data_IF_049847153739
#
_entry.id   IF_049847153739
#
_cell.length_a   1.000
_cell.length_b   1.000
_cell.length_c   1.000
_cell.angle_alpha   90.00
_cell.angle_beta   90.00
_cell.angle_gamma   90.00
#
_symmetry.space_group_name_H-M   'P 1'
#
loop_
_entity.id
_entity.type
_entity.pdbx_description
1 polymer ?
#
# COMPACT_ATOMS: atom_id res chain seq x y z
N UNK A 1 -64.45 -2.12 -54.81
CA UNK A 1 -64.80 -3.25 -53.53
C UNK A 1 -63.90 -3.18 -52.39
N UNK A 2 -63.44 -2.27 -51.84
CA UNK A 2 -63.53 -1.45 -50.37
C UNK A 2 -63.05 -2.31 -49.17
N UNK A 3 -62.75 -1.07 -48.52
CA UNK A 3 -62.49 -0.91 -47.00
C UNK A 3 -60.81 -0.95 -46.88
N UNK A 4 -60.39 -0.35 -46.01
CA UNK A 4 -60.81 1.15 -45.06
C UNK A 4 -59.86 1.82 -44.65
N UNK A 5 -59.98 3.33 -44.60
CA UNK A 5 -58.78 4.08 -44.28
C UNK A 5 -58.86 4.11 -43.07
N UNK A 6 -58.24 4.21 -41.68
CA UNK A 6 -58.55 5.10 -40.47
C UNK A 6 -57.09 5.28 -39.91
N UNK A 7 -57.68 6.71 -39.82
CA UNK A 7 -56.37 7.58 -39.74
C UNK A 7 -56.16 8.08 -37.98
N UNK A 8 -55.01 8.09 -37.03
CA UNK A 8 -55.53 8.99 -36.37
C UNK A 8 -54.07 9.58 -35.94
N UNK A 9 -54.22 11.36 -36.60
CA UNK A 9 -53.97 12.00 -35.44
C UNK A 9 -52.54 11.94 -34.61
N UNK A 10 -51.90 12.64 -35.28
CA UNK A 10 -50.66 13.70 -35.16
C UNK A 10 -51.71 14.70 -34.07
N UNK A 11 -50.81 14.90 -32.51
CA UNK A 11 -50.96 15.87 -32.04
C UNK A 11 -49.13 16.16 -31.17
N UNK A 12 -48.54 16.75 -31.59
CA UNK A 12 -47.49 17.09 -30.66
C UNK A 12 -47.43 18.31 -29.71
N UNK A 13 -46.70 17.35 -28.48
CA UNK A 13 -46.76 18.69 -27.39
C UNK A 13 -45.50 18.18 -26.74
N UNK A 14 -44.11 18.78 -27.47
CA UNK A 14 -43.23 18.49 -26.84
C UNK A 14 -42.87 19.53 -25.13
N UNK A 15 -43.07 19.03 -24.37
CA UNK A 15 -42.64 19.57 -23.12
C UNK A 15 -41.05 19.40 -23.12
N UNK A 16 -40.15 20.74 -23.17
CA UNK A 16 -38.74 20.56 -22.52
C UNK A 16 -38.69 19.81 -20.45
N UNK A 17 -39.32 19.04 -20.59
CA UNK A 17 -38.91 18.26 -18.87
C UNK A 17 -37.68 17.75 -18.77
N UNK A 18 -36.62 18.76 -18.19
CA UNK A 18 -35.07 17.67 -17.13
C UNK A 18 -34.85 16.76 -17.82
N UNK A 19 -33.16 17.05 -19.22
CA UNK A 19 -32.54 15.97 -18.83
C UNK A 19 -31.96 15.79 -17.71
N UNK A 20 -32.68 14.52 -16.39
CA UNK A 20 -31.56 14.02 -15.49
C UNK A 20 -30.48 13.34 -16.18
N UNK A 21 -29.71 14.69 -15.93
CA UNK A 21 -28.15 13.40 -16.31
C UNK A 21 -27.54 12.98 -15.78
N UNK A 22 -27.66 11.62 -16.42
CA UNK A 22 -27.47 10.41 -16.10
C UNK A 22 -26.12 10.67 -15.00
N UNK A 23 -26.48 10.10 -13.57
CA UNK A 23 -25.37 10.11 -12.50
C UNK A 23 -24.51 8.80 -13.25
N UNK A 24 -23.15 9.42 -14.06
CA UNK A 24 -22.34 8.31 -14.41
C UNK A 24 -22.01 7.84 -13.02
N UNK A 25 -22.04 6.25 -13.19
CA UNK A 25 -21.98 5.65 -11.99
C UNK A 25 -20.49 5.32 -11.25
N UNK A 26 -20.24 6.64 -10.75
CA UNK A 26 -18.93 6.63 -9.68
C UNK A 26 -19.33 5.00 -8.58
N UNK A 27 -17.61 4.56 -9.05
CA UNK A 27 -17.65 3.27 -8.01
C UNK A 27 -17.44 3.92 -6.47
N UNK A 28 -18.48 3.43 -5.66
CA UNK A 28 -19.12 3.72 -4.61
C UNK A 28 -17.76 2.69 -3.72
N UNK A 29 -16.85 3.64 -2.53
CA UNK A 29 -16.09 2.87 -2.06
C UNK A 29 -16.60 3.10 -0.77
N UNK A 30 -16.72 2.22 0.17
CA UNK A 30 -17.17 2.81 1.90
C UNK A 30 -15.92 2.07 2.30
N UNK A 31 -15.22 2.87 2.91
CA UNK A 31 -14.22 2.88 3.73
C UNK A 31 -13.83 3.95 4.66
N UNK A 32 -12.78 3.18 5.21
CA UNK A 32 -12.30 3.84 6.73
C UNK A 32 -11.37 4.30 5.70
N UNK A 33 -9.85 5.11 6.07
CA UNK A 33 -8.86 5.76 5.80
C UNK A 33 -8.21 6.44 6.88
N UNK A 34 -6.88 6.72 6.75
CA UNK A 34 -6.18 7.81 7.28
C UNK A 34 -5.14 8.44 6.34
N UNK A 35 -4.80 9.94 6.10
CA UNK A 35 -4.03 10.24 5.47
C UNK A 35 -2.84 10.77 6.90
N UNK A 36 -1.93 11.05 6.94
CA UNK A 36 -0.75 11.77 7.85
C UNK A 36 0.88 11.87 7.03
N UNK A 37 1.47 13.27 8.17
CA UNK A 37 2.71 13.17 7.35
C UNK A 37 3.28 12.81 9.07
N UNK A 38 4.03 11.95 9.17
CA UNK A 38 5.10 11.60 10.13
C UNK A 38 5.87 12.94 10.67
N UNK A 39 5.44 13.85 12.03
CA UNK A 39 6.82 14.83 12.21
C UNK A 39 8.27 14.78 12.21
N UNK A 40 8.53 13.50 12.63
CA UNK A 40 10.06 13.39 12.91
C UNK A 40 10.54 12.94 11.72
N UNK A 41 9.77 12.58 10.60
CA UNK A 41 11.01 11.49 9.21
C UNK A 41 10.46 12.57 8.17
N UNK A 42 8.83 13.36 8.00
CA UNK A 42 8.59 14.34 7.45
C UNK A 42 8.08 13.13 6.36
N UNK A 43 7.84 11.81 6.52
CA UNK A 43 7.46 11.07 5.47
C UNK A 43 5.57 10.99 5.64
N UNK A 44 4.94 10.85 4.24
CA UNK A 44 3.71 10.95 4.04
C UNK A 44 3.21 9.57 3.76
N UNK A 45 1.92 9.76 4.32
CA UNK A 45 1.24 8.56 4.27
C UNK A 45 -0.01 8.40 4.10
N UNK A 46 -0.94 7.00 3.21
CA UNK A 46 -2.25 6.94 3.35
C UNK A 46 -2.51 5.63 3.70
N UNK A 47 -3.34 5.24 4.25
CA UNK A 47 -4.25 3.79 4.38
C UNK A 47 -5.00 3.43 4.77
N UNK A 48 -5.83 2.61 3.75
CA UNK A 48 -7.32 2.37 4.37
C UNK A 48 -7.55 0.82 4.46
N UNK A 49 -9.08 0.54 4.58
CA UNK A 49 -10.00 -0.44 4.51
C UNK A 49 -11.12 0.12 3.89
N UNK A 50 -11.45 -1.42 3.43
CA UNK A 50 -13.05 -0.94 2.08
C UNK A 50 -13.13 -2.62 2.24
N UNK A 51 -15.09 -2.87 2.28
CA UNK A 51 -15.60 -3.74 1.49
C UNK A 51 -15.66 -3.52 0.31
N UNK A 52 -14.92 -3.09 -0.57
CA UNK A 52 -14.84 -3.13 -1.70
C UNK A 52 -13.95 -3.49 -2.64
N UNK A 53 -13.45 -4.21 -3.64
CA UNK A 53 -12.33 -5.24 -4.07
C UNK A 53 -11.57 -4.09 -5.04
N UNK A 54 -10.47 -3.92 -4.45
CA UNK A 54 -9.29 -3.73 -4.82
C UNK A 54 -9.24 -1.90 -4.61
N UNK A 55 -9.24 -1.84 -3.32
CA UNK A 55 -9.28 -0.14 -2.91
C UNK A 55 -8.21 0.46 -3.15
N UNK A 56 -7.00 0.14 -3.39
CA UNK A 56 -5.83 0.40 -3.39
C UNK A 56 -5.00 1.55 -4.46
N UNK A 57 -6.22 1.16 -5.77
CA UNK A 57 -6.05 2.09 -6.92
C UNK A 57 -6.61 3.22 -7.02
N UNK A 58 -7.72 3.47 -5.94
CA UNK A 58 -8.32 4.23 -5.82
C UNK A 58 -8.37 5.41 -5.09
N UNK A 59 -8.20 4.89 -3.95
CA UNK A 59 -8.25 6.18 -2.41
C UNK A 59 -6.89 6.35 -2.24
N UNK A 60 -5.87 6.01 -2.07
CA UNK A 60 -4.79 6.04 -1.78
C UNK A 60 -4.16 6.86 -2.44
N UNK A 61 -3.25 8.30 -2.44
CA UNK A 61 -2.61 9.18 -3.18
C UNK A 61 -1.46 9.68 -2.54
N UNK A 62 -0.06 9.76 -2.70
CA UNK A 62 1.00 10.19 -2.26
C UNK A 62 1.85 10.90 -3.26
N UNK A 63 2.90 11.85 -2.88
CA UNK A 63 3.54 12.19 -3.76
C UNK A 63 4.82 12.66 -2.73
N UNK A 64 5.94 12.14 -2.85
CA UNK A 64 7.32 12.83 -1.74
C UNK A 64 7.72 13.96 -1.53
N UNK A 65 7.70 14.60 -0.61
CA UNK A 65 7.43 16.52 -0.99
C UNK A 65 6.92 17.30 -1.48
N UNK A 66 5.57 16.66 -1.58
CA UNK A 66 4.52 17.55 -2.22
C UNK A 66 2.76 17.02 -0.92
N UNK A 67 2.58 15.85 -0.72
CA UNK A 67 1.61 15.37 0.41
C UNK A 67 0.80 14.18 0.31
N UNK A 68 -0.22 14.02 0.61
CA UNK A 68 -0.98 12.51 0.66
C UNK A 68 -2.58 12.85 0.70
N UNK A 69 -3.28 12.20 -0.14
CA UNK A 69 -4.29 12.46 -0.30
C UNK A 69 -5.68 11.25 -0.14
N UNK A 70 -6.21 10.88 0.75
CA UNK A 70 -7.56 10.24 0.34
C UNK A 70 -9.13 10.75 -0.19
N UNK A 71 -9.56 9.95 -1.27
CA UNK A 71 -10.72 10.11 -1.80
C UNK A 71 -11.86 8.90 -1.47
N UNK A 72 -12.63 8.85 -0.91
CA UNK A 72 -13.95 7.87 -0.83
C UNK A 72 -14.86 8.52 -0.83
N UNK A 73 -16.12 7.50 -0.69
CA UNK A 73 -17.44 7.88 -0.92
C UNK A 73 -17.85 7.11 -2.53
N UNK A 74 -18.92 8.32 -3.13
CA UNK A 74 -19.18 8.47 -4.18
C UNK A 74 -17.76 8.54 -4.39
N UNK A 75 -16.72 8.06 -5.14
CA UNK A 75 -14.97 8.55 -5.48
C UNK A 75 -15.52 9.57 -6.95
N UNK A 76 -14.66 10.62 -6.51
CA UNK A 76 -13.93 11.41 -7.95
C UNK A 76 -12.46 11.06 -7.92
N UNK A 77 -12.27 10.24 -8.44
CA UNK A 77 -10.53 9.53 -8.91
C UNK A 77 -9.60 10.73 -8.43
N UNK A 78 -9.78 11.28 -9.41
CA UNK A 78 -9.53 13.10 -9.53
C UNK A 78 -8.81 13.99 -8.65
N UNK A 79 -9.36 13.79 -7.25
CA UNK A 79 -9.49 14.71 -5.96
C UNK A 79 -7.63 14.07 -5.88
N UNK A 80 -7.59 12.72 -6.12
CA UNK A 80 -6.28 12.10 -5.37
C UNK A 80 -4.96 13.19 -6.61
N UNK A 81 -4.87 12.81 -7.64
CA UNK A 81 -3.57 13.33 -8.54
C UNK A 81 -3.85 15.04 -8.83
N UNK A 82 -5.09 15.46 -8.90
CA UNK A 82 -5.40 16.68 -9.09
C UNK A 82 -5.03 17.94 -7.44
N UNK A 83 -5.37 17.08 -6.54
CA UNK A 83 -4.99 17.48 -5.09
C UNK A 83 -3.40 17.90 -4.92
N UNK A 84 -2.77 16.35 -5.49
CA UNK A 84 -1.46 16.92 -5.72
C UNK A 84 -0.96 17.65 -6.27
N UNK A 85 -1.41 17.87 -7.61
CA UNK A 85 -0.96 18.66 -8.44
C UNK A 85 -1.30 20.12 -8.27
N UNK A 86 -1.94 20.67 -7.43
CA UNK A 86 -2.32 21.58 -6.42
C UNK A 86 -1.37 22.29 -5.70
N UNK A 87 -1.35 20.60 -4.94
CA UNK A 87 -0.10 21.18 -3.40
C UNK A 87 1.46 21.29 -4.46
N UNK A 88 1.70 20.35 -5.28
CA UNK A 88 3.03 21.10 -6.28
C UNK A 88 2.84 22.38 -6.42
N UNK A 89 1.90 22.90 -7.06
CA UNK A 89 2.16 24.25 -7.20
C UNK A 89 2.30 25.38 -6.09
N UNK A 90 1.79 24.70 -4.63
CA UNK A 90 2.00 25.54 -3.76
C UNK A 90 1.38 25.77 -2.68
N UNK A 91 0.45 25.31 -3.19
CA UNK A 91 -0.99 25.61 -2.38
C UNK A 91 -0.94 24.41 -1.27
N UNK A 92 -1.52 24.86 0.28
CA UNK A 92 -1.61 24.15 0.63
C UNK A 92 -2.96 23.16 0.63
N UNK A 93 -2.48 22.12 1.67
CA UNK A 93 -4.01 20.75 1.63
C UNK A 93 -5.33 21.78 2.06
N UNK A 94 -5.48 22.68 2.52
CA UNK A 94 -6.90 22.99 2.82
C UNK A 94 -7.22 24.37 1.49
N UNK A 95 -6.13 24.50 0.57
CA UNK A 95 -6.25 25.52 -0.40
C UNK A 95 -6.67 24.62 -1.66
N UNK A 96 -6.09 23.47 -1.32
CA UNK A 96 -6.12 22.49 -2.90
C UNK A 96 -7.39 21.87 -2.81
N UNK A 97 -8.22 21.59 -1.30
CA UNK A 97 -9.12 20.63 -1.11
C UNK A 97 -10.67 21.54 -1.28
N UNK A 98 -10.43 23.39 -0.95
CA UNK A 98 -11.53 24.09 -1.33
C UNK A 98 -11.23 24.31 -2.98
N UNK A 99 -10.32 24.60 -3.53
CA UNK A 99 -10.25 24.51 -4.96
C UNK A 99 -11.44 23.76 -5.72
N UNK A 100 -10.84 22.18 -5.60
CA UNK A 100 -11.47 21.10 -6.12
C UNK A 100 -13.00 21.35 -5.62
N UNK A 101 -13.30 21.42 -4.24
CA UNK A 101 -14.47 21.07 -3.95
C UNK A 101 -15.95 22.30 -4.62
N UNK A 102 -14.77 23.67 -5.23
CA UNK A 102 -15.79 24.66 -5.65
C UNK A 102 -16.02 24.53 -7.36
N UNK A 103 -15.05 23.35 -7.53
CA UNK A 103 -14.94 22.88 -9.20
C UNK A 103 -15.79 21.39 -9.61
N UNK A 104 -16.12 20.88 -8.06
CA UNK A 104 -17.04 19.90 -8.50
C UNK A 104 -18.80 20.28 -8.52
N UNK A 105 -19.47 19.28 -9.12
CA UNK A 105 -20.79 19.88 -9.58
C UNK A 105 -21.67 18.78 -8.15
N UNK A 106 -20.94 17.89 -7.25
CA UNK A 106 -21.23 16.88 -6.57
C UNK A 106 -20.27 16.80 -5.30
N UNK A 107 -20.06 18.17 -4.44
CA UNK A 107 -19.05 17.85 -3.88
C UNK A 107 -19.84 17.18 -2.20
N UNK A 108 -21.53 17.32 -2.33
CA UNK A 108 -21.92 16.67 -1.29
C UNK A 108 -22.13 15.28 -1.10
N UNK A 109 -21.38 14.57 -1.92
CA UNK A 109 -21.56 13.10 -2.03
C UNK A 109 -19.88 12.51 -1.75
N UNK A 110 -19.06 13.46 -1.77
CA UNK A 110 -17.82 13.14 -1.28
C UNK A 110 -17.09 13.14 -0.36
N UNK A 111 -16.47 12.36 0.31
CA UNK A 111 -15.58 12.44 1.18
C UNK A 111 -14.21 12.06 0.97
N UNK A 112 -13.15 13.77 1.55
CA UNK A 112 -11.63 13.59 1.07
C UNK A 112 -10.91 13.89 1.94
N UNK A 113 -9.72 13.54 2.46
CA UNK A 113 -8.55 13.95 3.14
C UNK A 113 -7.89 14.38 2.51
N UNK A 114 -6.87 15.44 3.37
CA UNK A 114 -5.43 15.46 2.04
C UNK A 114 -4.21 16.20 3.45
N UNK A 115 -3.23 15.77 3.57
CA UNK A 115 -2.07 16.51 4.43
C UNK A 115 -0.89 17.08 2.88
N UNK A 116 -0.62 18.35 3.12
CA UNK A 116 0.36 18.42 2.53
C UNK A 116 2.07 17.95 3.23
N UNK A 117 3.24 18.54 2.71
CA UNK A 117 4.16 18.45 3.09
C UNK A 117 4.96 19.01 4.03
N UNK A 118 3.88 20.05 4.35
CA UNK A 118 4.05 21.25 5.68
C UNK A 118 3.33 20.44 6.94
N UNK A 119 2.73 19.90 6.89
CA UNK A 119 1.47 19.17 7.67
C UNK A 119 0.49 20.11 7.69
N UNK A 120 -0.22 20.77 6.96
CA UNK A 120 -1.24 20.77 6.82
C UNK A 120 -2.57 20.28 6.12
N UNK A 121 -3.49 20.03 7.21
CA UNK A 121 -4.50 18.80 7.04
C UNK A 121 -5.99 20.10 6.65
N UNK A 122 -6.55 18.78 5.75
CA UNK A 122 -7.73 19.32 5.70
C UNK A 122 -8.44 18.40 4.95
N UNK A 123 -10.22 18.31 5.37
CA UNK A 123 -11.09 16.81 5.34
C UNK A 123 -12.37 17.39 4.87
N UNK A 124 -12.88 16.97 4.59
CA UNK A 124 -13.89 17.15 3.67
C UNK A 124 -15.16 15.98 3.89
N UNK A 125 -16.64 15.41 4.67
CA UNK A 125 -16.65 15.00 4.69
C UNK A 125 -18.91 15.39 4.25
N UNK A 126 -19.26 15.50 2.56
CA UNK A 126 -20.29 15.84 2.15
C UNK A 126 -21.59 15.27 3.07
N UNK A 127 -22.58 16.14 3.14
CA UNK A 127 -23.70 15.78 3.77
C UNK A 127 -24.72 14.49 3.19
N UNK A 128 -24.40 14.27 1.83
CA UNK A 128 -25.32 13.13 1.25
C UNK A 128 -23.96 11.81 1.45
N UNK A 129 -23.21 11.72 2.28
CA UNK A 129 -22.13 10.25 2.61
C UNK A 129 -23.43 9.90 3.01
N UNK A 130 -23.27 8.62 2.48
CA UNK A 130 -23.91 7.56 3.79
C UNK A 130 -23.63 7.58 4.97
N UNK A 131 -24.76 7.71 6.36
CA UNK A 131 -24.49 7.87 7.29
C UNK A 131 -23.57 7.03 7.91
N UNK A 132 -23.82 7.55 9.65
CA UNK A 132 -22.40 7.10 9.77
C UNK A 132 -20.68 7.52 9.41
N UNK A 133 -21.15 8.34 9.23
CA UNK A 133 -19.77 9.31 8.28
C UNK A 133 -19.65 10.36 8.61
N UNK A 134 -18.00 10.80 8.85
CA UNK A 134 -17.82 11.23 9.40
C UNK A 134 -16.01 11.62 9.12
N UNK A 135 -15.36 12.68 10.15
CA UNK A 135 -14.30 12.88 10.25
C UNK A 135 -13.26 13.58 11.21
N UNK A 136 -11.87 13.30 11.57
CA UNK A 136 -11.45 13.78 12.78
C UNK A 136 -10.21 14.58 12.05
N UNK A 137 -9.54 15.67 11.68
CA UNK A 137 -8.60 16.28 11.95
C UNK A 137 -7.72 16.41 13.08
N UNK A 138 -6.46 15.94 12.92
CA UNK A 138 -5.70 16.11 13.67
C UNK A 138 -4.67 16.74 13.67
N UNK A 139 -3.32 16.72 14.60
CA UNK A 139 -2.30 17.49 14.30
C UNK A 139 -1.52 16.58 13.25
N UNK A 140 -1.42 17.34 11.49
CA UNK A 140 -0.32 16.51 10.55
C UNK A 140 -1.14 15.20 10.09
N UNK A 141 -2.15 14.62 10.35
CA UNK A 141 -3.37 13.75 9.93
C UNK A 141 -4.92 14.28 10.11
N UNK A 142 -5.72 13.51 9.38
CA UNK A 142 -6.62 13.13 9.34
C UNK A 142 -7.30 11.85 8.98
N UNK A 143 -8.05 11.15 10.25
CA UNK A 143 -9.30 10.02 10.02
C UNK A 143 -10.76 10.21 9.34
N UNK A 144 -10.86 9.21 8.08
CA UNK A 144 -12.49 9.73 7.59
C UNK A 144 -12.75 8.11 7.41
N UNK A 145 -14.71 8.56 7.67
CA UNK A 145 -15.07 6.83 7.47
C UNK A 145 -16.48 7.16 6.56
N UNK A 146 -17.12 6.95 6.31
CA UNK A 146 -18.52 6.68 5.70
C UNK A 146 -19.43 5.14 5.91
N UNK A 147 -20.41 4.95 5.77
CA UNK A 147 -21.49 3.89 5.83
C UNK A 147 -20.50 2.53 6.84
N UNK A 148 -20.21 3.23 8.09
CA UNK A 148 -19.72 2.53 9.41
C UNK A 148 -21.00 1.91 9.78
N UNK A 149 -20.71 0.77 10.65
CA UNK A 149 -21.66 0.18 11.76
C UNK A 149 -22.09 1.61 12.85
N UNK A 150 -21.55 2.45 13.21
CA UNK A 150 -21.38 3.10 13.89
C UNK A 150 -20.16 4.39 14.02
N UNK A 151 -20.41 5.57 14.58
CA UNK A 151 -20.23 7.15 14.79
C UNK A 151 -18.79 6.74 15.46
N UNK A 152 -18.58 5.56 15.78
CA UNK A 152 -17.35 5.95 17.21
C UNK A 152 -16.14 5.20 16.20
N UNK A 153 -16.20 5.00 15.36
CA UNK A 153 -15.22 4.52 14.12
C UNK A 153 -13.64 5.52 13.91
N UNK A 154 -14.19 6.75 13.31
CA UNK A 154 -12.79 7.35 13.08
C UNK A 154 -12.30 8.45 14.08
N UNK A 155 -13.25 8.22 15.23
CA UNK A 155 -12.44 8.71 16.37
C UNK A 155 -11.87 7.82 17.11
N UNK A 156 -12.10 6.68 17.25
CA UNK A 156 -11.75 5.19 17.27
C UNK A 156 -9.80 5.39 16.77
N UNK A 157 -9.83 5.85 15.06
CA UNK A 157 -8.75 5.56 14.52
C UNK A 157 -7.65 6.61 15.56
N UNK A 158 -8.14 8.26 15.14
CA UNK A 158 -7.80 9.10 15.71
C UNK A 158 -7.19 8.72 17.02
N UNK A 159 -7.38 8.41 17.96
CA UNK A 159 -7.08 7.83 19.28
C UNK A 159 -6.09 7.10 19.21
N UNK A 160 -6.24 5.96 18.45
CA UNK A 160 -4.90 5.26 18.22
C UNK A 160 -4.01 5.45 17.78
N UNK A 161 -3.65 6.64 16.57
CA UNK A 161 -2.73 6.87 15.88
C UNK A 161 -1.92 8.25 16.62
N UNK A 162 -2.61 9.38 17.48
CA UNK A 162 -2.56 9.29 18.48
C UNK A 162 -1.44 9.14 19.84
N UNK A 163 -1.97 8.02 20.10
CA UNK A 163 -1.07 6.81 21.57
C UNK A 163 0.02 6.07 20.41
N UNK A 164 -0.12 5.64 19.15
CA UNK A 164 0.73 4.68 18.55
C UNK A 164 2.16 5.31 18.51
N UNK A 165 3.01 4.23 19.02
CA UNK A 165 4.79 4.19 18.57
C UNK A 165 4.79 3.59 17.78
N UNK A 166 6.20 3.74 17.15
CA UNK A 166 6.66 3.18 15.61
C UNK A 166 6.91 4.17 14.81
N UNK A 167 7.17 3.57 13.24
CA UNK A 167 7.44 4.18 12.20
C UNK A 167 5.56 3.94 11.61
N UNK A 168 5.60 4.97 10.89
CA UNK A 168 4.78 5.77 10.21
C UNK A 168 3.43 4.37 10.05
N UNK A 169 4.09 3.33 9.31
CA UNK A 169 3.34 2.44 8.92
C UNK A 169 3.19 1.75 9.75
N UNK A 170 3.54 1.32 11.03
CA UNK A 170 2.74 0.87 12.22
C UNK A 170 1.67 1.83 12.69
N UNK A 171 1.86 2.57 12.82
CA UNK A 171 1.12 4.08 13.51
C UNK A 171 -0.30 3.84 12.51
N UNK A 172 -0.09 3.79 11.48
CA UNK A 172 -1.29 3.72 10.25
C UNK A 172 -1.77 3.05 10.28
N UNK A 173 -0.92 1.37 10.40
CA UNK A 173 -1.69 0.19 10.56
C UNK A 173 -2.83 0.37 12.05
N UNK A 174 -2.02 0.87 13.40
CA UNK A 174 -2.72 0.79 14.56
C UNK A 174 -4.22 1.45 14.36
N UNK A 175 -4.22 2.94 13.76
CA UNK A 175 -5.01 2.86 13.27
C UNK A 175 -6.70 2.64 12.81
N UNK A 176 -6.21 1.64 11.46
CA UNK A 176 -7.56 1.03 10.56
C UNK A 176 -7.81 -0.37 11.48
N UNK A 177 -6.88 -0.58 12.80
CA UNK A 177 -6.92 -1.94 13.61
C UNK A 177 -8.29 -1.36 14.57
N UNK A 178 -8.23 -0.14 14.89
CA UNK A 178 -8.98 0.49 16.01
C UNK A 178 -9.79 0.80 15.44
N UNK A 179 -9.95 1.11 13.73
CA UNK A 179 -11.21 1.72 13.32
C UNK A 179 -12.39 0.02 13.26
N UNK A 180 -11.51 -1.09 12.78
CA UNK A 180 -11.94 -2.28 12.70
C UNK A 180 -12.47 -2.75 13.81
N UNK A 181 -11.42 -2.82 14.90
CA UNK A 181 -12.54 -3.15 16.34
C UNK A 181 -13.66 -2.14 17.02
N UNK A 182 -13.79 -1.15 16.47
CA UNK A 182 -14.70 0.14 16.55
C UNK A 182 -16.03 -0.38 15.94
N UNK A 183 -15.99 -0.97 14.77
CA UNK A 183 -17.20 -1.73 13.93
C UNK A 183 -16.87 -1.75 12.83
N UNK A 184 -16.02 -0.58 12.29
CA UNK A 184 -15.47 -0.60 10.70
C UNK A 184 -16.50 -0.66 9.72
N UNK A 185 -16.51 -1.21 8.79
CA UNK A 185 -17.72 -0.94 7.72
C UNK A 185 -18.68 -2.06 7.80
N UNK A 186 -20.15 -1.40 7.72
CA UNK A 186 -21.04 -2.12 8.34
C UNK A 186 -21.29 -3.38 7.51
N UNK A 187 -21.07 -3.37 5.73
CA UNK A 187 -20.71 -4.61 5.16
C UNK A 187 -19.63 -5.99 5.58
N UNK A 188 -18.93 -5.36 6.25
CA UNK A 188 -17.56 -6.46 6.72
C UNK A 188 -15.86 -5.80 6.15
N UNK A 189 -14.95 -6.57 5.61
CA UNK A 189 -13.91 -6.18 5.07
C UNK A 189 -13.25 -6.92 3.76
N UNK A 190 -13.09 -6.66 2.96
CA UNK A 190 -12.50 -7.02 1.46
C UNK A 190 -10.97 -6.86 1.46
N UNK A 191 -11.12 -5.45 1.16
CA UNK A 191 -9.58 -5.50 0.75
C UNK A 191 -8.98 -3.80 1.74
N UNK A 192 -7.93 -3.96 1.66
CA UNK A 192 -7.00 -2.90 1.81
C UNK A 192 -5.91 -2.48 1.60
N UNK A 193 -4.84 -1.00 1.91
CA UNK A 193 -3.87 -0.42 1.20
C UNK A 193 -2.97 0.24 2.01
N UNK A 194 -1.97 0.36 2.32
CA UNK A 194 -1.23 1.59 2.91
C UNK A 194 0.27 1.80 1.41
N UNK A 195 0.22 3.09 1.71
CA UNK A 195 1.25 3.91 0.70
C UNK A 195 1.57 4.95 1.50
N UNK A 196 3.30 4.84 1.42
CA UNK A 196 3.77 5.59 1.98
C UNK A 196 4.82 6.20 1.01
N UNK A 197 5.32 7.57 1.16
CA UNK A 197 6.41 8.03 0.78
C UNK A 197 7.32 8.84 1.52
N UNK A 198 8.84 9.15 0.73
CA UNK A 198 9.76 9.71 1.49
C UNK A 198 8.98 11.43 1.75
N UNK A 199 9.85 12.24 2.80
CA UNK A 199 9.71 13.46 3.03
C UNK A 199 9.96 14.05 1.90
N UNK A 200 11.17 14.11 1.06
CA UNK A 200 11.66 14.88 -0.39
C UNK A 200 11.84 13.76 -1.23
N UNK A 201 11.62 14.33 -2.74
CA UNK A 201 11.11 13.95 -4.25
C UNK A 201 12.79 13.72 -4.33
N UNK A 202 13.52 12.60 -4.92
CA UNK A 202 14.59 11.78 -5.78
C UNK A 202 14.07 12.54 -7.38
N UNK A 203 13.54 12.92 -6.95
CA UNK A 203 12.63 13.02 -8.57
C UNK A 203 12.62 11.90 -9.76
N UNK A 204 12.65 10.78 -8.67
CA UNK A 204 12.44 9.55 -9.56
C UNK A 204 11.63 8.75 -8.55
N UNK A 205 10.10 8.51 -8.99
CA UNK A 205 8.63 8.17 -7.75
C UNK A 205 9.12 7.07 -7.18
N UNK A 206 9.71 5.83 -8.47
CA UNK A 206 9.45 4.68 -7.88
C UNK A 206 10.04 4.56 -6.54
N UNK A 207 11.36 5.19 -6.75
CA UNK A 207 12.38 5.02 -5.30
C UNK A 207 12.02 5.80 -4.41
N UNK A 208 11.02 6.99 -4.55
CA UNK A 208 10.68 7.50 -3.20
C UNK A 208 9.40 7.04 -3.05
N UNK A 209 8.90 5.45 -2.84
CA UNK A 209 7.99 4.80 -2.29
C UNK A 209 8.42 4.36 -1.43
N UNK A 210 8.13 4.56 0.18
CA UNK A 210 8.64 3.39 0.84
C UNK A 210 7.97 2.32 1.44
N UNK A 211 6.56 2.41 0.87
CA UNK A 211 5.90 1.26 1.02
C UNK A 211 4.75 1.61 -0.16
N UNK A 212 4.10 0.77 -0.72
CA UNK A 212 3.15 0.36 -1.55
C UNK A 212 2.49 -0.79 -1.68
N UNK A 213 1.66 -1.16 -0.76
CA UNK A 213 1.35 -2.84 -0.31
C UNK A 213 -0.19 -2.60 -0.88
N UNK A 214 -0.58 -3.49 -1.22
CA UNK A 214 -2.27 -3.86 -1.15
C UNK A 214 -2.64 -5.23 -1.21
N UNK A 215 -3.77 -5.18 -0.37
CA UNK A 215 -4.81 -6.61 -0.55
C UNK A 215 -5.86 -6.63 -1.51
N UNK A 216 -6.05 -6.91 -2.42
CA UNK A 216 -7.09 -6.68 -3.73
C UNK A 216 -8.48 -7.20 -2.84
N UNK A 217 -8.14 -8.73 -2.01
CA UNK A 217 -9.36 -9.29 -1.78
C UNK A 217 -8.83 -10.06 -0.81
N UNK A 218 -9.42 -10.47 0.75
CA UNK A 218 -9.11 -11.17 1.27
C UNK A 218 -10.22 -10.94 2.19
N UNK A 219 -10.50 -11.96 3.06
CA UNK A 219 -11.63 -11.71 4.50
C UNK A 219 -11.16 -11.15 5.50
N UNK A 220 -9.77 -10.97 5.68
CA UNK A 220 -8.65 -10.57 6.58
C UNK A 220 -7.72 -9.01 6.94
N UNK A 221 -8.36 -8.44 5.73
CA UNK A 221 -7.28 -7.69 4.98
C UNK A 221 -6.26 -6.92 5.43
N UNK A 222 -6.81 -6.38 6.75
CA UNK A 222 -5.86 -5.76 7.69
C UNK A 222 -4.64 -7.02 8.34
N UNK A 223 -5.16 -7.98 8.60
CA UNK A 223 -4.31 -9.14 8.81
C UNK A 223 -3.08 -9.30 8.18
N UNK A 224 -3.85 -9.58 6.34
CA UNK A 224 -2.92 -9.77 5.14
C UNK A 224 -1.79 -8.62 5.21
N UNK A 225 -2.45 -7.11 5.48
CA UNK A 225 -1.56 -6.10 5.32
C UNK A 225 -0.65 -5.74 5.62
N UNK A 226 -0.66 -6.32 7.40
CA UNK A 226 0.47 -5.79 8.42
C UNK A 226 1.33 -7.83 8.47
N UNK A 227 0.82 -8.52 7.68
CA UNK A 227 1.58 -9.41 7.16
C UNK A 227 2.72 -9.36 5.98
N UNK A 228 2.25 -8.52 5.06
CA UNK A 228 3.01 -7.98 3.68
C UNK A 228 3.78 -6.88 4.35
N UNK A 229 3.44 -5.56 5.23
CA UNK A 229 4.40 -4.81 6.04
C UNK A 229 5.25 -5.17 6.42
N UNK A 230 5.46 -6.67 7.20
CA UNK A 230 6.45 -7.40 8.13
C UNK A 230 7.33 -7.95 7.17
N UNK A 231 6.79 -8.38 5.85
CA UNK A 231 7.07 -8.79 4.61
C UNK A 231 8.47 -7.82 4.19
N UNK A 232 8.04 -6.58 3.70
CA UNK A 232 8.57 -5.52 2.76
C UNK A 232 9.36 -5.16 3.89
N UNK A 233 9.48 -5.16 5.08
CA UNK A 233 10.82 -4.76 6.22
C UNK A 233 11.61 -5.56 6.01
N UNK A 234 11.67 -7.11 6.03
CA UNK A 234 12.51 -7.83 5.77
C UNK A 234 12.96 -7.72 4.28
N UNK A 235 12.55 -8.11 3.11
CA UNK A 235 13.48 -7.34 1.66
C UNK A 235 13.71 -6.07 2.46
N UNK A 236 13.50 -5.06 3.05
CA UNK A 236 14.74 -3.95 2.61
C UNK A 236 15.74 -4.29 3.88
N UNK A 237 15.56 -4.98 4.48
CA UNK A 237 17.14 -5.41 4.91
C UNK A 237 17.76 -6.40 4.77
N UNK A 238 16.93 -7.23 3.41
CA UNK A 238 17.81 -7.89 2.60
C UNK A 238 18.39 -7.23 1.58
N UNK A 239 17.86 -5.97 1.25
CA UNK A 239 18.46 -4.56 0.40
C UNK A 239 19.50 -3.96 0.90
N UNK A 240 19.29 -3.48 2.26
CA UNK A 240 20.63 -3.08 3.14
C UNK A 240 21.51 -3.67 2.95
N UNK A 241 21.76 -5.38 3.56
CA UNK A 241 22.85 -6.04 3.53
C UNK A 241 23.70 -6.32 2.35
N UNK A 242 22.53 -6.31 0.91
CA UNK A 242 23.53 -6.44 -0.11
C UNK A 242 24.13 -4.94 -0.46
N UNK A 243 23.14 -3.80 -0.24
CA UNK A 243 24.47 -2.53 0.14
C UNK A 243 25.25 -2.59 0.73
N UNK A 244 25.36 -3.20 2.04
CA UNK A 244 26.96 -3.56 3.41
C UNK A 244 27.53 -4.16 2.20
N UNK A 245 27.76 -5.00 1.34
CA UNK A 245 28.60 -6.22 0.69
C UNK A 245 28.79 -5.48 -0.11
N UNK A 246 28.50 -4.33 -1.20
CA UNK A 246 28.89 -3.59 -2.18
C UNK A 246 29.87 -2.40 -1.35
N UNK A 247 29.84 -2.06 0.00
CA UNK A 247 30.28 -1.19 0.49
C UNK A 247 31.45 -1.71 1.14
N UNK A 248 31.66 -2.96 1.35
CA UNK A 248 32.86 -3.72 1.91
C UNK A 248 32.68 -3.86 3.40
N UNK A 249 31.23 -3.68 3.87
CA UNK A 249 31.27 -3.87 5.19
C UNK A 249 30.29 -5.30 5.56
N UNK A 250 30.99 -6.25 5.54
CA UNK A 250 30.31 -7.88 5.71
C UNK A 250 29.40 -7.80 7.40
N UNK A 251 30.29 -6.89 8.09
CA UNK A 251 29.27 -7.59 9.60
C UNK A 251 27.97 -6.86 9.87
N UNK A 252 28.00 -5.63 9.07
CA UNK A 252 26.74 -5.14 8.84
C UNK A 252 25.80 -6.17 8.01
N UNK A 253 26.18 -6.50 7.21
CA UNK A 253 25.12 -7.13 6.15
C UNK A 253 24.78 -8.68 6.68
N UNK A 254 26.06 -9.15 7.52
CA UNK A 254 25.41 -10.04 8.30
C UNK A 254 24.10 -10.00 8.96
N UNK A 255 23.98 -8.72 9.74
CA UNK A 255 23.43 -8.29 11.13
C UNK A 255 22.37 -8.03 10.37
N UNK A 256 22.46 -7.29 9.06
CA UNK A 256 20.88 -7.32 8.38
C UNK A 256 20.11 -8.73 7.43
N UNK A 257 20.87 -9.29 7.08
CA UNK A 257 20.70 -10.52 6.61
C UNK A 257 19.62 -11.44 8.22
N UNK A 258 20.35 -11.63 8.92
CA UNK A 258 19.64 -12.20 10.74
C UNK A 258 18.58 -11.68 10.97
N UNK A 259 18.60 -10.21 10.45
CA UNK A 259 17.15 -9.60 11.12
C UNK A 259 16.13 -9.58 9.92
N UNK A 260 16.21 -9.85 9.02
CA UNK A 260 15.50 -10.16 7.76
C UNK A 260 15.08 -11.39 8.08
N UNK A 261 15.96 -12.59 8.34
CA UNK A 261 15.36 -13.98 8.53
C UNK A 261 14.64 -14.09 9.56
N UNK A 262 14.59 -13.12 11.09
CA UNK A 262 14.04 -13.40 12.05
C UNK A 262 12.59 -12.85 11.61
N UNK A 263 12.69 -11.62 10.64
CA UNK A 263 11.18 -10.96 10.27
C UNK A 263 10.17 -11.80 9.64
N UNK A 264 11.12 -12.90 8.54
CA UNK A 264 10.16 -13.73 7.51
C UNK A 264 11.38 -15.13 7.65
N UNK A 265 10.98 -15.74 8.54
CA UNK A 265 11.35 -17.39 8.75
C UNK A 265 10.90 -17.98 7.48
N UNK A 266 9.56 -17.54 7.31
CA UNK A 266 9.11 -18.35 6.39
C UNK A 266 9.56 -18.47 4.78
N UNK A 267 10.37 -17.23 4.39
CA UNK A 267 10.52 -17.06 3.02
C UNK A 267 12.25 -17.59 3.18
N UNK A 268 11.89 -18.54 2.13
CA UNK A 268 13.41 -19.30 2.50
C UNK A 268 14.28 -18.70 1.02
N UNK A 269 13.91 -17.64 0.16
CA UNK A 269 14.74 -17.34 -0.79
C UNK A 269 15.53 -16.35 -0.07
N UNK A 270 14.85 -15.40 0.83
CA UNK A 270 15.86 -14.42 1.74
C UNK A 270 17.03 -14.79 2.62
N UNK A 271 17.40 -16.23 2.58
CA UNK A 271 18.11 -17.06 3.08
C UNK A 271 18.98 -17.83 2.50
N UNK A 272 18.29 -17.82 1.28
CA UNK A 272 19.30 -18.46 -0.12
C UNK A 272 20.37 -17.30 -0.87
N UNK A 273 19.98 -16.34 -0.69
CA UNK A 273 20.22 -14.86 -1.48
C UNK A 273 21.52 -14.54 -0.48
N UNK A 274 21.15 -14.54 0.96
CA UNK A 274 22.14 -13.83 2.16
C UNK A 274 23.09 -14.72 2.08
N UNK A 275 22.82 -16.26 1.72
CA UNK A 275 23.90 -17.52 1.67
C UNK A 275 25.02 -17.22 0.36
N UNK A 276 24.67 -17.07 -0.46
CA UNK A 276 25.52 -16.31 -1.71
C UNK A 276 25.76 -15.69 -1.70
N UNK A 277 25.22 -14.15 -1.44
CA UNK A 277 25.93 -12.76 -0.52
C UNK A 277 27.45 -13.72 -0.08
N UNK A 278 27.12 -14.16 1.07
CA UNK A 278 28.08 -14.21 2.37
C UNK A 278 28.90 -15.31 1.81
N UNK A 279 29.21 -16.59 0.85
CA UNK A 279 29.65 -17.36 0.48
C UNK A 279 30.79 -16.32 -0.73
N UNK A 280 30.48 -15.66 -1.66
CA UNK A 280 30.85 -14.97 -2.65
C UNK A 280 31.91 -13.67 -2.14
N UNK A 281 31.35 -13.62 -0.92
CA UNK A 281 32.63 -12.39 0.36
C UNK A 281 33.33 -12.77 0.60
N UNK A 282 33.87 -14.13 1.42
CA UNK A 282 34.51 -15.02 1.95
C UNK A 282 33.88 -15.66 3.12
N UNK A 283 32.71 -15.25 3.25
CA UNK A 283 31.87 -15.80 4.42
C UNK A 283 31.33 -17.21 4.05
N UNK A 284 32.13 -17.85 3.75
CA UNK A 284 32.07 -19.20 3.24
C UNK A 284 31.62 -20.34 4.41
N UNK A 285 31.78 -20.80 5.63
CA UNK A 285 31.62 -21.29 6.35
C UNK A 285 29.74 -21.41 6.90
N UNK A 286 29.46 -19.86 7.05
CA UNK A 286 28.30 -19.59 7.59
C UNK A 286 27.70 -19.63 6.53
N UNK A 287 27.89 -19.30 5.25
CA UNK A 287 27.19 -19.47 4.16
C UNK A 287 26.25 -20.92 3.74
N UNK A 288 27.71 -22.08 3.77
CA UNK A 288 27.10 -23.44 3.88
C UNK A 288 26.82 -24.10 4.68
N UNK A 289 26.31 -23.15 6.23
CA UNK A 289 25.70 -23.56 7.10
C UNK A 289 23.82 -23.29 6.87
N UNK A 290 24.00 -22.18 5.97
CA UNK A 290 22.72 -21.27 5.94
C UNK A 290 21.74 -22.07 4.73
N UNK A 291 23.03 -22.51 3.23
CA UNK A 291 22.64 -23.40 2.14
C UNK A 291 22.06 -24.88 2.88
N UNK A 292 22.60 -25.54 3.83
CA UNK A 292 22.22 -26.79 4.34
C UNK A 292 20.55 -26.36 4.85
N UNK A 293 20.97 -25.08 5.71
CA UNK A 293 18.82 -25.36 6.26
C UNK A 293 18.07 -24.52 5.11
N UNK A 294 18.51 -24.44 4.25
CA UNK A 294 17.64 -23.64 3.10
C UNK A 294 17.28 -25.08 1.93
N UNK A 295 18.32 -25.77 1.97
CA UNK A 295 17.64 -27.13 1.32
C UNK A 295 17.47 -28.51 1.80
N UNK A 296 17.25 -28.15 3.57
CA UNK A 296 16.81 -29.13 4.54
C UNK A 296 15.14 -28.96 3.98
N UNK A 297 15.15 -27.76 4.24
CA UNK A 297 13.26 -27.11 4.14
C UNK A 297 12.70 -26.98 2.40
N UNK A 298 13.68 -26.99 1.01
CA UNK A 298 12.95 -27.22 0.11
C UNK A 298 13.63 -28.09 -0.77
N UNK A 299 15.02 -28.34 -0.44
CA UNK A 299 15.59 -29.49 -1.58
C UNK A 299 16.10 -28.94 -2.34
N UNK A 300 15.68 -30.07 -3.83
CA UNK A 300 16.29 -30.27 -4.89
C UNK A 300 16.36 -28.86 -5.77
N UNK A 301 15.18 -28.05 -5.72
CA UNK A 301 15.31 -26.70 -6.90
C UNK A 301 15.84 -25.58 -6.30
N UNK A 302 16.15 -25.72 -4.76
CA UNK A 302 17.39 -24.74 -4.78
C UNK A 302 19.25 -25.15 -4.82
N UNK A 303 19.30 -26.45 -5.10
CA UNK A 303 20.42 -26.93 -5.53
C UNK A 303 20.73 -26.67 -6.86
N UNK A 304 19.63 -27.03 -7.34
CA UNK A 304 19.98 -27.09 -9.06
C UNK A 304 19.98 -25.37 -9.33
N UNK A 305 19.61 -24.13 -8.69
CA UNK A 305 19.89 -23.08 -8.90
C UNK A 305 21.36 -22.82 -8.36
N UNK A 306 22.35 -23.24 -7.66
CA UNK A 306 23.05 -22.75 -7.42
C UNK A 306 24.39 -23.01 -8.62
N UNK A 307 23.68 -24.41 -9.78
CA UNK A 307 24.89 -24.06 -10.99
C UNK A 307 24.11 -23.01 -12.20
N UNK A 308 23.29 -22.79 -11.49
CA UNK A 308 22.26 -21.66 -12.89
C UNK A 308 23.06 -20.40 -12.26
N UNK A 309 22.68 -20.34 -11.35
CA UNK A 309 23.38 -18.59 -10.94
C UNK A 309 24.92 -18.65 -11.15
N UNK A 310 25.62 -19.49 -11.12
CA UNK A 310 27.68 -19.69 -11.04
C UNK A 310 27.39 -19.25 -12.81
N UNK A 311 26.65 -19.94 -13.72
CA UNK A 311 26.87 -19.75 -14.89
C UNK A 311 26.34 -18.22 -15.97
N UNK A 312 26.03 -17.48 -14.89
CA UNK A 312 25.57 -16.27 -15.16
C UNK A 312 26.29 -15.22 -14.33
N UNK A 313 27.25 -15.68 -13.26
CA UNK A 313 28.30 -14.67 -12.90
C UNK A 313 28.02 -14.54 -10.92
N UNK A 314 26.63 -14.91 -10.85
CA UNK A 314 26.10 -14.28 -9.56
C UNK A 314 27.13 -15.36 -8.60
N UNK A 315 27.28 -17.08 -8.59
CA UNK A 315 28.34 -17.73 -8.40
C UNK A 315 29.31 -17.96 -8.60
N UNK A 316 30.56 -17.90 -8.00
CA UNK A 316 31.89 -18.69 -8.65
C UNK A 316 31.45 -19.92 -9.45
N UNK A 317 31.76 -19.98 -10.43
CA UNK A 317 31.98 -21.14 -11.68
C UNK A 317 32.86 -21.67 -11.70
N UNK A 318 33.41 -22.47 -10.80
CA UNK A 318 34.04 -23.75 -9.86
C UNK A 318 33.02 -24.65 -9.87
N UNK A 319 33.74 -25.63 -10.42
CA UNK A 319 32.86 -26.95 -10.25
C UNK A 319 33.16 -27.19 -8.62
N UNK A 320 34.15 -27.51 -7.90
CA UNK A 320 34.45 -27.92 -6.66
C UNK A 320 33.75 -26.94 -5.53
N UNK A 321 33.33 -25.64 -6.05
CA UNK A 321 32.73 -24.74 -4.81
C UNK A 321 31.43 -25.05 -5.27
N UNK A 322 30.79 -24.88 -6.18
CA UNK A 322 29.10 -25.40 -6.98
C UNK A 322 28.91 -26.70 -5.92
N UNK A 323 29.70 -27.89 -6.19
CA UNK A 323 29.77 -29.18 -5.72
C UNK A 323 29.82 -29.34 -4.12
N UNK A 324 30.44 -28.08 -3.64
CA UNK A 324 30.56 -28.47 -1.93
C UNK A 324 29.31 -27.58 -1.26
N UNK A 325 28.92 -26.76 -2.17
CA UNK A 325 27.47 -25.95 -1.75
C UNK A 325 26.60 -27.21 -1.90
N UNK A 326 26.23 -27.63 -3.34
CA UNK A 326 25.29 -28.92 -3.50
C UNK A 326 25.24 -29.80 -2.84
N UNK A 327 26.88 -30.38 -1.77
CA UNK A 327 26.88 -31.34 -0.87
C UNK A 327 26.06 -31.05 0.82
N UNK A 328 25.76 -30.06 0.93
CA UNK A 328 24.90 -29.63 1.54
C UNK A 328 23.38 -29.75 1.59
N UNK A 329 23.01 -30.33 0.27
CA UNK A 329 22.04 -31.46 0.67
C UNK A 329 21.67 -32.58 0.96
N UNK A 330 21.18 -33.39 1.76
CA UNK A 330 21.22 -34.99 2.05
C UNK A 330 21.00 -35.60 0.90
N UNK A 331 20.27 -35.35 -0.36
CA UNK A 331 20.06 -35.81 -1.38
C UNK A 331 21.46 -35.74 -2.14
N UNK A 332 21.96 -35.21 -2.60
CA UNK A 332 23.06 -34.86 -3.12
C UNK A 332 23.74 -36.11 -3.58
N UNK A 333 23.71 -36.36 -5.01
CA UNK A 333 24.43 -37.72 -5.63
C UNK A 333 25.78 -36.78 -6.83
N UNK A 334 27.14 -37.19 -6.22
CA UNK A 334 27.83 -36.90 -7.07
C UNK A 334 27.62 -37.44 -8.50
N UNK A 335 27.36 -36.64 -9.72
CA UNK A 335 27.39 -37.34 -10.95
C UNK A 335 28.71 -37.67 -11.21
N UNK A 336 29.36 -38.85 -11.61
CA UNK A 336 30.10 -40.26 -11.75
C UNK A 336 30.13 -39.99 -13.19
#
# INVERSE_FOLDING_TARGET
>A
MELTSVIPLVLLVAGPGAAGAARTAAPLAHTYSIVARDSATGELGVAVQSHYFSVGPIVPWAEAGVGAVATQSLVLVDYGPKGLDLMRQGLTAPQALDALLKVDSNPDVRQVAMVDARGNVAAHTGPMCIPAAGQHVGNHYSTQANLMSNDKVWPAMAAAYERASGDLAERLLQALEAGERAGGDIRGRQSAAILIVKAQSSGKPWQDRVMDLRVEDHPDPLKELRRLVRLRRAYNLEDQGDNFIAEKKPEQALEAYAQAAKLAPEIVELQFWAAVSMYTNGQEAKALETFKTVFAREGKRWVDLVSRIAKVGLFPDDPAKIEQVQRQWSGFRAKR
#
